data_IF_132263152405
#
_entry.id   IF_132263152405
#
_cell.length_a   1.000
_cell.length_b   1.000
_cell.length_c   1.000
_cell.angle_alpha   90.00
_cell.angle_beta   90.00
_cell.angle_gamma   90.00
#
_symmetry.space_group_name_H-M   'P 1'
#
loop_
_entity.id
_entity.type
_entity.pdbx_description
1 polymer ?
#
# COMPACT_ATOMS: atom_id res chain seq x y z
N UNK A 1 -8.53 18.06 10.83
CA UNK A 1 -7.18 16.83 10.01
C UNK A 1 -8.11 16.34 9.13
N UNK A 2 -7.45 16.23 7.75
CA UNK A 2 -7.47 15.34 6.95
C UNK A 2 -7.71 14.00 6.90
N UNK A 3 -8.62 12.64 6.98
CA UNK A 3 -8.53 11.46 7.11
C UNK A 3 -7.86 10.74 6.33
N UNK A 4 -6.34 10.05 6.62
CA UNK A 4 -6.27 9.45 5.43
C UNK A 4 -5.91 7.65 6.02
N UNK A 5 -6.46 6.96 5.36
CA UNK A 5 -6.16 5.31 5.84
C UNK A 5 -4.85 5.09 4.57
N UNK A 6 -3.68 4.02 5.03
CA UNK A 6 -3.07 3.77 4.60
C UNK A 6 -3.67 2.16 4.14
N UNK A 7 -3.56 1.22 3.17
CA UNK A 7 -4.21 -0.05 2.93
C UNK A 7 -2.65 -0.88 2.85
N UNK A 8 -2.45 -2.02 3.81
CA UNK A 8 -1.12 -2.92 3.45
C UNK A 8 -1.67 -4.23 4.00
N UNK A 9 -1.13 -5.02 2.92
CA UNK A 9 -1.29 -6.47 2.60
C UNK A 9 -0.11 -7.54 2.83
N UNK A 10 1.26 -6.88 2.77
CA UNK A 10 2.41 -7.43 2.61
C UNK A 10 3.51 -6.97 3.23
N UNK A 11 4.55 -7.69 3.92
CA UNK A 11 5.28 -6.67 4.10
C UNK A 11 6.55 -6.37 3.10
N UNK A 12 6.45 -6.52 1.79
CA UNK A 12 6.86 -5.96 0.88
C UNK A 12 6.36 -4.25 0.54
N UNK A 13 5.27 -4.59 0.29
CA UNK A 13 4.40 -2.94 0.63
C UNK A 13 4.54 -2.01 1.88
N UNK A 14 4.38 -2.52 2.75
CA UNK A 14 4.02 -1.86 4.01
C UNK A 14 5.45 -1.05 3.35
N UNK A 15 7.06 -1.49 3.81
CA UNK A 15 8.22 -1.53 3.29
C UNK A 15 8.19 -0.14 2.83
N UNK A 16 7.37 -0.14 1.55
CA UNK A 16 7.59 1.29 0.70
C UNK A 16 6.41 2.12 1.08
N UNK A 17 5.50 1.69 1.88
CA UNK A 17 4.64 2.75 2.51
C UNK A 17 5.39 3.73 3.99
N UNK A 18 6.05 2.67 4.59
CA UNK A 18 6.71 3.10 5.71
C UNK A 18 6.69 4.33 5.76
N UNK A 19 8.28 4.98 5.21
CA UNK A 19 8.03 6.58 4.96
C UNK A 19 7.67 7.42 4.91
N UNK A 20 6.30 7.26 3.97
CA UNK A 20 5.47 8.28 3.35
C UNK A 20 4.36 8.32 5.00
N UNK A 21 4.00 6.93 5.52
CA UNK A 21 2.96 6.77 6.53
C UNK A 21 3.83 7.70 7.72
N UNK A 22 4.91 7.87 7.92
CA UNK A 22 6.33 8.31 8.99
C UNK A 22 5.82 10.24 9.07
N UNK A 23 5.77 10.17 7.68
CA UNK A 23 6.03 11.56 7.02
C UNK A 23 4.55 12.16 7.03
N UNK A 24 3.39 11.25 6.69
CA UNK A 24 2.37 11.84 6.78
C UNK A 24 1.56 12.07 8.50
N UNK A 25 1.97 10.76 9.39
CA UNK A 25 1.61 11.07 10.29
C UNK A 25 2.13 12.15 11.31
N UNK A 26 3.40 12.77 11.16
CA UNK A 26 4.07 13.75 11.54
C UNK A 26 3.50 14.70 11.34
N UNK A 27 2.77 14.91 10.50
CA UNK A 27 2.40 16.34 10.46
C UNK A 27 0.50 16.67 10.85
N UNK A 28 0.63 18.10 11.45
CA UNK A 28 -0.67 18.11 12.26
C UNK A 28 -2.08 18.48 11.49
N UNK A 29 -1.47 18.17 9.98
CA UNK A 29 -2.78 18.73 9.22
C UNK A 29 -3.75 17.05 9.00
N UNK A 30 -2.98 16.02 9.59
CA UNK A 30 -3.40 14.57 9.20
C UNK A 30 -3.49 13.83 10.03
N UNK A 31 -4.91 13.06 10.26
CA UNK A 31 -5.15 11.90 11.13
C UNK A 31 -4.87 10.71 9.82
N UNK A 32 -3.81 9.99 10.55
CA UNK A 32 -3.01 8.86 9.75
C UNK A 32 -3.91 7.45 10.78
N UNK A 33 -4.70 6.31 9.54
CA UNK A 33 -4.90 5.02 9.75
C UNK A 33 -4.14 4.01 8.84
N UNK A 34 -4.03 2.92 9.37
CA UNK A 34 -3.67 1.88 8.96
C UNK A 34 -4.38 0.79 8.79
N UNK A 35 -4.79 0.56 7.60
CA UNK A 35 -5.25 -0.61 7.62
C UNK A 35 -4.84 -1.97 7.08
N UNK A 36 -4.52 -2.77 8.15
CA UNK A 36 -3.04 -3.74 7.68
C UNK A 36 -4.20 -5.38 7.85
N UNK A 37 -3.80 -6.53 6.52
CA UNK A 37 -4.35 -7.52 6.40
C UNK A 37 -3.85 -8.45 5.50
N UNK A 38 -4.14 -9.32 4.63
CA UNK A 38 -3.54 -10.55 3.60
C UNK A 38 -2.46 -11.07 5.05
N UNK A 39 -1.00 -11.21 3.97
CA UNK A 39 0.34 -11.93 4.20
C UNK A 39 0.78 -11.44 6.23
N UNK A 40 -0.03 -10.31 6.29
CA UNK A 40 0.56 -9.84 7.44
C UNK A 40 -0.05 -10.75 8.61
N UNK A 41 -1.15 -11.13 8.29
CA UNK A 41 -1.44 -11.71 9.22
C UNK A 41 -1.38 -13.53 9.33
N UNK A 42 -0.78 -13.99 8.64
CA UNK A 42 -0.58 -15.01 8.44
C UNK A 42 0.56 -15.46 8.88
N UNK A 43 0.38 -16.46 9.97
CA UNK A 43 1.86 -17.02 11.13
C UNK A 43 2.96 -17.51 9.78
N UNK A 44 2.21 -18.54 8.92
CA UNK A 44 3.43 -19.16 7.62
C UNK A 44 4.43 -17.81 7.39
N UNK A 45 3.87 -16.60 6.96
CA UNK A 45 4.77 -15.54 6.67
C UNK A 45 4.73 -14.87 7.59
N UNK A 46 5.49 -15.34 8.95
CA UNK A 46 6.29 -14.48 10.00
C UNK A 46 4.81 -13.41 10.90
N UNK A 47 3.92 -13.42 10.83
CA UNK A 47 2.71 -12.41 11.67
C UNK A 47 3.56 -11.15 11.42
N UNK A 48 3.60 -11.04 10.50
CA UNK A 48 4.52 -9.46 9.72
C UNK A 48 3.74 -7.99 10.34
N UNK A 49 2.55 -8.17 11.18
CA UNK A 49 2.03 -7.38 11.90
C UNK A 49 2.74 -6.95 13.05
N UNK A 50 3.50 -7.43 13.57
CA UNK A 50 4.19 -7.18 14.79
C UNK A 50 5.49 -6.29 14.51
N UNK A 51 5.88 -6.22 13.23
CA UNK A 51 6.65 -5.04 12.74
C UNK A 51 6.19 -3.85 12.72
N UNK A 52 4.64 -3.84 12.18
CA UNK A 52 3.81 -2.73 12.12
C UNK A 52 3.45 -2.15 13.52
N UNK A 53 3.39 -2.59 14.50
CA UNK A 53 2.88 -2.17 15.49
C UNK A 53 4.43 -1.58 16.44
N UNK A 54 5.81 -2.67 16.13
CA UNK A 54 6.95 -1.99 16.70
C UNK A 54 7.78 -0.30 15.71
N UNK A 55 6.68 -0.47 14.74
CA UNK A 55 7.28 0.99 14.08
C UNK A 55 6.47 2.28 14.74
N UNK A 56 5.67 2.22 16.39
CA UNK A 56 5.56 3.24 16.76
C UNK A 56 4.20 3.93 15.61
N UNK A 57 3.43 3.47 14.74
CA UNK A 57 2.53 3.93 13.93
C UNK A 57 1.27 3.95 15.10
N UNK A 58 0.17 5.02 14.85
CA UNK A 58 -0.84 4.67 15.54
C UNK A 58 -1.99 4.49 14.44
N UNK A 59 -3.26 4.50 15.30
CA UNK A 59 -4.67 3.41 14.22
C UNK A 59 -4.67 2.46 13.70
N UNK A 60 -3.65 1.20 13.51
CA UNK A 60 -3.52 0.57 13.22
C UNK A 60 -4.83 -0.53 13.44
N UNK A 61 -5.61 -0.30 12.45
CA UNK A 61 -6.99 -1.60 12.60
C UNK A 61 -6.49 -2.92 11.50
N UNK A 62 -6.13 -4.26 13.10
CA UNK A 62 -5.87 -5.50 11.80
C UNK A 62 -7.12 -6.03 11.38
N UNK A 63 -7.13 -6.97 10.37
CA UNK A 63 -8.22 -7.71 9.16
C UNK A 63 -8.07 -8.55 8.55
N UNK A 64 -8.52 -9.69 9.29
CA UNK A 64 -8.59 -11.45 8.70
C UNK A 64 -8.88 -11.55 7.49
N UNK A 65 -8.48 -11.32 6.29
CA UNK A 65 -9.15 -11.28 4.79
C UNK A 65 -9.07 -12.73 4.38
N UNK A 66 -8.47 -13.93 5.10
CA UNK A 66 -8.33 -14.98 4.48
C UNK A 66 -9.29 -16.28 5.38
N UNK A 67 -9.60 -17.62 4.39
CA UNK A 67 -9.51 -18.73 5.49
C UNK A 67 -8.12 -19.20 4.84
N UNK A 68 -8.39 -20.78 5.17
CA UNK A 68 -7.74 -22.14 4.86
C UNK A 68 -7.67 -22.03 3.36
N UNK A 69 -8.24 -21.82 2.39
CA UNK A 69 -8.51 -21.83 0.75
C UNK A 69 -7.97 -20.25 -0.10
N UNK A 70 -7.06 -20.42 -0.20
CA UNK A 70 -6.35 -19.17 -0.37
C UNK A 70 -6.59 -18.82 -2.17
N UNK A 71 -8.34 -18.80 -2.40
CA UNK A 71 -8.24 -18.26 -3.49
C UNK A 71 -8.62 -16.44 -3.71
N UNK A 72 -7.62 -16.53 -5.03
CA UNK A 72 -7.56 -14.92 -4.55
C UNK A 72 -9.02 -13.87 -4.97
N UNK A 73 -9.91 -14.32 -5.49
CA UNK A 73 -11.28 -13.61 -5.34
C UNK A 73 -12.60 -13.74 -3.96
N UNK A 74 -11.57 -14.90 -3.18
CA UNK A 74 -12.59 -14.77 -2.52
C UNK A 74 -11.66 -14.02 -1.20
N UNK A 75 -10.10 -13.63 -1.15
CA UNK A 75 -9.70 -13.00 -0.63
C UNK A 75 -9.86 -11.33 -0.54
N UNK A 76 -10.43 -11.02 -2.01
CA UNK A 76 -10.58 -9.64 -2.63
C UNK A 76 -11.94 -9.63 -1.63
N UNK A 77 -13.09 -10.36 -2.38
CA UNK A 77 -14.32 -10.80 -2.04
C UNK A 77 -14.48 -10.33 0.01
N UNK A 78 -13.62 -10.59 0.92
CA UNK A 78 -13.60 -10.42 2.06
C UNK A 78 -12.73 -9.15 2.54
N UNK A 79 -12.00 -8.37 1.96
CA UNK A 79 -11.23 -7.56 1.87
C UNK A 79 -11.91 -6.38 1.68
N UNK A 80 -13.07 -6.43 0.24
CA UNK A 80 -13.75 -5.47 0.43
C UNK A 80 -15.12 -5.84 1.52
N UNK A 81 -15.18 -6.80 2.03
CA UNK A 81 -16.89 -6.33 3.13
C UNK A 81 -15.93 -5.55 3.99
N UNK A 82 -15.08 -6.37 4.71
CA UNK A 82 -13.82 -5.68 6.20
C UNK A 82 -14.01 -4.68 5.91
N UNK A 83 -13.12 -4.01 4.74
CA UNK A 83 -12.25 -2.61 4.59
C UNK A 83 -13.99 -1.78 4.12
N UNK A 84 -15.16 -2.18 3.58
CA UNK A 84 -16.25 -1.34 3.64
C UNK A 84 -16.95 -0.81 4.52
N UNK A 85 -16.70 -2.16 5.92
CA UNK A 85 -17.29 -1.35 7.17
C UNK A 85 -16.58 -0.73 7.95
N UNK A 86 -14.78 -0.80 7.48
CA UNK A 86 -14.54 0.03 8.33
C UNK A 86 -14.41 1.80 7.96
N UNK A 87 -14.11 1.73 6.46
CA UNK A 87 -14.68 3.38 5.98
C UNK A 87 -15.71 3.81 6.20
N UNK A 88 -16.87 2.92 6.54
CA UNK A 88 -18.30 3.45 7.03
C UNK A 88 -18.56 4.53 7.86
N UNK A 89 -17.69 3.67 9.49
CA UNK A 89 -17.34 4.45 10.61
C UNK A 89 -16.50 5.45 10.70
N UNK A 90 -15.24 4.88 9.69
CA UNK A 90 -14.08 6.08 9.77
C UNK A 90 -14.56 7.38 9.24
N UNK A 91 -15.07 7.23 8.12
CA UNK A 91 -15.42 8.73 7.02
C UNK A 91 -14.36 9.35 6.29
N UNK A 92 -12.77 8.37 5.75
CA UNK A 92 -11.84 9.05 5.55
C UNK A 92 -11.85 9.79 4.47
N UNK A 93 -10.75 11.00 4.56
CA UNK A 93 -10.76 11.95 3.07
C UNK A 93 -9.90 11.09 2.09
N UNK A 94 -9.09 10.34 2.36
CA UNK A 94 -8.11 9.46 0.99
C UNK A 94 -7.88 7.89 1.90
N UNK A 95 -7.79 7.17 0.81
CA UNK A 95 -7.16 6.28 0.69
C UNK A 95 -6.06 5.93 -0.24
N UNK A 96 -4.77 5.41 0.23
CA UNK A 96 -4.03 5.00 -0.12
C UNK A 96 -3.27 3.67 -0.53
N UNK A 97 -3.29 3.27 -1.38
CA UNK A 97 -2.63 1.83 -1.76
C UNK A 97 -1.67 1.75 -2.60
N UNK A 98 -0.78 0.83 -2.36
CA UNK A 98 0.30 0.68 -3.16
C UNK A 98 0.28 -1.06 -4.31
N UNK A 99 0.75 -0.51 -5.31
CA UNK A 99 1.27 -1.69 -6.25
C UNK A 99 0.02 -2.59 -7.16
N UNK A 100 -0.31 -4.18 -6.62
CA UNK A 100 -0.92 -5.16 -7.55
C UNK A 100 -1.34 -5.63 -6.91
N UNK A 101 -1.41 -5.62 -5.26
CA UNK A 101 -2.18 -7.26 -4.77
C UNK A 101 -3.80 -6.89 -4.96
N UNK A 102 -4.37 -7.83 -4.65
CA UNK A 102 -6.09 -7.91 -4.32
C UNK A 102 -6.23 -6.78 -2.99
N UNK A 103 -5.30 -6.83 -2.34
CA UNK A 103 -5.96 -6.25 -1.19
C UNK A 103 -5.58 -4.57 -1.77
N UNK A 104 -4.96 -4.09 -2.22
CA UNK A 104 -5.08 -2.85 -2.83
C UNK A 104 -6.23 -2.35 -3.68
N UNK A 105 -6.52 -3.87 -4.83
CA UNK A 105 -7.71 -3.42 -5.56
C UNK A 105 -8.66 -3.43 -4.90
N UNK A 106 -8.95 -3.90 -3.07
CA UNK A 106 -10.13 -3.63 -2.75
C UNK A 106 -10.06 -2.45 -1.96
N UNK A 107 -9.13 -1.77 -1.80
CA UNK A 107 -9.07 -0.45 -1.45
C UNK A 107 -9.28 1.06 -2.39
N UNK A 108 -8.98 0.17 -3.78
CA UNK A 108 -9.33 1.24 -4.57
C UNK A 108 -10.86 0.91 -4.95
N UNK A 109 -11.58 -0.51 -5.33
CA UNK A 109 -12.70 -0.65 -5.43
C UNK A 109 -13.56 0.24 -4.28
N UNK A 110 -13.79 -0.17 -3.23
CA UNK A 110 -14.50 0.49 -1.99
C UNK A 110 -14.39 1.93 -1.95
N UNK A 111 -12.94 2.40 -2.52
CA UNK A 111 -12.83 4.12 -2.21
C UNK A 111 -13.53 4.63 -3.31
N UNK A 112 -13.76 4.19 -4.73
CA UNK A 112 -14.30 4.75 -5.69
C UNK A 112 -15.48 4.47 -5.75
N UNK A 113 -16.07 3.35 -5.52
CA UNK A 113 -17.57 3.42 -5.27
C UNK A 113 -17.97 4.37 -4.22
N UNK A 114 -17.69 4.66 -2.97
CA UNK A 114 -17.84 5.34 -2.60
C UNK A 114 -17.51 6.56 -1.96
N UNK A 115 -17.20 6.97 -3.41
CA UNK A 115 -16.85 8.82 -3.62
C UNK A 115 -15.83 9.36 -2.29
N UNK A 116 -14.66 8.23 -1.91
CA UNK A 116 -13.61 8.44 -1.62
C UNK A 116 -12.18 8.58 -2.48
N UNK A 117 -11.49 9.51 -2.21
CA UNK A 117 -10.49 10.05 -2.77
C UNK A 117 -9.54 8.71 -3.15
N UNK A 118 -8.86 8.28 -3.78
CA UNK A 118 -8.34 7.29 -3.74
C UNK A 118 -6.05 7.41 -4.41
N UNK A 119 -5.45 7.08 -4.27
CA UNK A 119 -4.51 7.39 -4.09
C UNK A 119 -3.59 6.09 -4.43
N UNK A 120 -2.75 6.03 -5.70
CA UNK A 120 -2.25 4.93 -5.74
C UNK A 120 -0.94 5.01 -6.49
N UNK A 121 -0.18 4.26 -5.95
CA UNK A 121 1.25 4.00 -5.65
C UNK A 121 2.23 3.32 -6.29
N UNK A 122 3.29 3.66 -7.47
CA UNK A 122 3.69 2.21 -8.55
C UNK A 122 2.23 1.38 -9.62
N UNK A 123 1.63 2.74 -10.16
CA UNK A 123 0.19 2.40 -11.04
C UNK A 123 1.36 2.85 -12.23
N UNK A 124 0.91 2.29 -13.14
CA UNK A 124 1.88 2.39 -14.41
C UNK A 124 2.68 1.76 -15.02
N UNK A 125 3.21 0.72 -14.06
CA UNK A 125 4.45 -0.23 -14.48
C UNK A 125 3.70 -1.96 -15.29
N UNK A 126 4.94 -2.47 -15.91
CA UNK A 126 4.45 -3.43 -16.48
C UNK A 126 4.92 -4.77 -15.75
N UNK A 127 4.55 -5.87 -16.09
CA UNK A 127 4.83 -7.58 -15.07
C UNK A 127 4.64 -8.27 -16.06
N UNK A 128 3.78 -8.43 -17.06
CA UNK A 128 3.56 -9.79 -18.14
C UNK A 128 2.68 -10.87 -17.43
N UNK A 129 2.42 -10.31 -16.03
CA UNK A 129 1.86 -11.30 -15.18
C UNK A 129 0.52 -10.72 -15.05
N UNK A 130 -0.46 -11.75 -14.27
CA UNK A 130 -1.82 -11.24 -13.33
C UNK A 130 -1.77 -10.05 -12.27
N UNK A 131 -0.65 -9.79 -11.86
CA UNK A 131 -0.22 -8.29 -11.31
C UNK A 131 -0.36 -7.17 -12.07
N UNK A 132 -0.35 -7.49 -13.31
CA UNK A 132 -0.14 -6.40 -14.61
C UNK A 132 -1.63 -5.84 -14.15
N UNK A 133 -2.68 -6.89 -14.73
CA UNK A 133 -4.05 -6.50 -14.88
C UNK A 133 -4.68 -6.08 -13.59
N UNK A 134 -4.38 -6.28 -12.21
CA UNK A 134 -4.58 -5.98 -11.36
C UNK A 134 -4.40 -4.33 -10.89
N UNK A 135 -3.04 -4.28 -11.21
CA UNK A 135 -2.32 -2.84 -11.24
C UNK A 135 -3.08 -1.76 -12.28
N UNK A 136 -3.38 -2.33 -13.19
CA UNK A 136 -4.29 -1.49 -14.41
C UNK A 136 -5.61 -1.21 -13.77
N UNK A 137 -5.95 -2.16 -13.15
CA UNK A 137 -7.42 -1.73 -12.78
C UNK A 137 -7.66 -1.04 -11.45
N UNK A 138 -6.47 -0.87 -10.59
CA UNK A 138 -6.56 -0.28 -9.36
C UNK A 138 -6.19 0.99 -10.23
N UNK A 139 -5.15 1.66 -11.24
CA UNK A 139 -5.08 3.15 -11.48
C UNK A 139 -6.29 3.10 -12.11
N UNK A 140 -7.06 2.58 -12.95
CA UNK A 140 -8.87 2.87 -13.58
C UNK A 140 -9.32 3.76 -12.35
N UNK A 141 -9.15 2.72 -10.93
CA UNK A 141 -10.23 3.49 -10.34
C UNK A 141 -9.71 3.95 -8.80
N UNK A 142 -8.52 4.84 -9.31
CA UNK A 142 -7.64 6.03 -8.71
C UNK A 142 -8.01 7.22 -9.30
N UNK A 143 -7.65 7.89 -8.58
CA UNK A 143 -8.03 9.29 -8.57
C UNK A 143 -6.79 10.07 -8.75
N UNK A 144 -5.54 10.34 -7.87
CA UNK A 144 -4.26 10.15 -8.09
C UNK A 144 -3.39 9.10 -8.12
N UNK A 145 -2.30 9.34 -8.77
CA UNK A 145 -1.04 8.63 -9.26
C UNK A 145 0.23 9.11 -9.09
N UNK A 146 0.67 8.25 -8.22
CA UNK A 146 2.21 8.57 -7.99
C UNK A 146 2.94 7.41 -8.24
N UNK A 147 3.72 7.69 -9.82
CA UNK A 147 4.37 6.92 -10.28
C UNK A 147 6.26 6.97 -10.50
N UNK A 148 6.32 5.68 -10.47
CA UNK A 148 8.18 5.60 -9.48
C UNK A 148 8.88 6.53 -11.26
N UNK A 149 8.19 6.41 -12.18
CA UNK A 149 8.93 6.94 -13.37
C UNK A 149 8.44 7.68 -14.52
N UNK A 150 8.88 8.09 -15.15
CA UNK A 150 8.09 8.58 -16.58
C UNK A 150 7.24 7.86 -17.37
N UNK A 151 7.78 6.73 -17.88
CA UNK A 151 7.72 5.92 -18.66
C UNK A 151 5.92 5.30 -18.47
N UNK A 152 6.34 5.11 -16.45
CA UNK A 152 4.95 4.81 -16.00
C UNK A 152 3.67 6.17 -16.18
N UNK A 153 4.29 7.02 -15.77
CA UNK A 153 3.52 8.04 -16.05
C UNK A 153 2.55 8.19 -17.52
N UNK A 154 3.65 8.11 -18.72
CA UNK A 154 3.05 7.97 -20.26
C UNK A 154 2.36 7.15 -20.23
N UNK A 155 2.28 5.86 -19.72
CA UNK A 155 1.20 4.54 -19.97
C UNK A 155 0.40 5.10 -19.24
N UNK A 156 -0.08 5.58 -18.01
CA UNK A 156 -1.02 6.17 -17.26
C UNK A 156 -1.70 7.27 -18.21
N UNK A 157 -1.23 7.73 -18.93
CA UNK A 157 -2.16 8.99 -19.68
C UNK A 157 -2.45 8.23 -21.05
N UNK A 158 -1.82 7.12 -21.59
CA UNK A 158 -2.20 6.57 -22.61
C UNK A 158 -3.54 5.49 -22.32
N UNK A 159 -3.67 5.22 -21.13
CA UNK A 159 -5.06 4.75 -19.99
C UNK A 159 -6.29 5.66 -20.20
N UNK A 160 -5.76 6.55 -20.32
CA UNK A 160 -6.70 7.78 -20.34
C UNK A 160 -6.89 8.88 -18.88
N UNK A 161 -5.91 8.22 -18.04
CA UNK A 161 -5.72 9.18 -17.43
C UNK A 161 -4.98 10.43 -16.68
N UNK A 162 -5.78 12.09 -16.32
CA UNK A 162 -5.18 13.18 -16.39
C UNK A 162 -4.46 13.39 -16.06
N UNK A 163 -3.60 14.33 -16.69
CA UNK A 163 -1.92 14.06 -16.80
C UNK A 163 -1.51 15.29 -15.11
N UNK A 164 -2.92 16.23 -14.80
CA UNK A 164 -2.30 17.05 -13.71
C UNK A 164 -2.82 15.73 -12.36
N UNK A 165 -2.78 14.97 -12.53
CA UNK A 165 -3.18 13.72 -11.28
C UNK A 165 -1.93 12.84 -11.24
N UNK A 166 -1.20 13.04 -12.18
CA UNK A 166 0.07 12.29 -12.05
C UNK A 166 1.39 12.53 -11.59
N UNK A 167 1.51 12.54 -10.39
CA UNK A 167 3.01 12.63 -9.62
C UNK A 167 4.15 11.35 -10.07
N UNK A 168 5.09 12.33 -10.71
CA UNK A 168 6.61 11.13 -10.78
C UNK A 168 7.09 11.40 -9.31
N UNK A 169 7.27 10.71 -8.53
CA UNK A 169 7.49 10.30 -7.16
C UNK A 169 8.98 9.79 -6.89
N UNK A 170 9.37 9.07 -7.88
CA UNK A 170 10.82 8.20 -7.97
C UNK A 170 9.88 6.90 -6.93
N UNK A 171 11.17 5.46 -6.76
CA UNK A 171 10.89 4.69 -6.39
C UNK A 171 11.25 4.47 -4.51
N UNK A 172 10.22 4.74 -3.95
CA UNK A 172 10.44 4.17 -2.39
C UNK A 172 11.89 3.60 -2.06
N UNK A 173 11.75 2.69 -2.90
CA UNK A 173 13.36 1.77 -2.25
C UNK A 173 14.71 2.48 -2.25
N UNK A 174 14.60 3.70 -3.25
CA UNK A 174 15.72 4.62 -2.96
C UNK A 174 15.78 4.90 -1.46
N UNK A 175 14.54 5.56 -1.40
CA UNK A 175 14.23 6.21 0.48
C UNK A 175 15.01 5.64 1.36
N UNK A 176 15.06 3.97 1.06
CA UNK A 176 15.05 3.20 2.48
C UNK A 176 16.64 2.74 2.25
N UNK A 177 17.48 2.67 0.86
CA UNK A 177 18.67 2.13 0.69
C UNK A 177 19.85 3.88 1.20
N UNK A 178 19.13 5.00 1.31
CA UNK A 178 19.59 6.30 1.29
C UNK A 178 19.13 6.69 2.90
N UNK A 179 18.19 5.60 3.75
CA UNK A 179 18.47 5.94 5.18
C UNK A 179 19.35 5.58 6.05
N UNK A 180 20.07 6.48 7.13
CA UNK A 180 20.48 6.40 8.14
C UNK A 180 20.83 5.21 9.03
N UNK A 181 19.50 4.82 8.94
CA UNK A 181 18.71 3.85 9.42
C UNK A 181 19.32 1.86 9.02
N UNK A 182 20.16 2.36 8.19
CA UNK A 182 20.60 0.71 7.37
C UNK A 182 22.00 0.55 8.41
N UNK A 183 21.65 -0.97 8.60
CA UNK A 183 22.87 -1.44 9.29
C UNK A 183 24.16 -1.35 8.47
N UNK A 184 25.64 -1.53 9.33
CA UNK A 184 26.42 -1.38 8.44
C UNK A 184 26.46 -2.41 8.30
N UNK A 185 27.39 -3.00 7.14
CA UNK A 185 27.87 -4.09 6.44
C UNK A 185 28.64 -5.31 7.14
N UNK A 186 29.50 -4.78 8.05
CA UNK A 186 30.34 -5.24 9.24
C UNK A 186 29.67 -5.77 10.24
N UNK A 187 28.27 -5.23 11.08
CA UNK A 187 27.63 -5.82 11.59
C UNK A 187 26.40 -6.98 11.24
N UNK A 188 25.90 -6.50 9.86
CA UNK A 188 25.42 -7.60 8.68
C UNK A 188 26.36 -9.38 8.52
N UNK A 189 27.52 -8.54 8.38
CA UNK A 189 28.22 -9.90 7.96
C UNK A 189 28.50 -10.75 9.50
N UNK A 190 28.54 -10.15 10.68
CA UNK A 190 29.08 -10.44 12.07
C UNK A 190 27.27 -11.03 12.68
N UNK A 191 26.55 -10.77 12.08
CA UNK A 191 25.08 -11.52 12.49
C UNK A 191 25.10 -12.35 11.38
N UNK A 192 25.59 -12.56 10.33
CA UNK A 192 24.41 -13.60 9.50
C UNK A 192 25.96 -14.79 9.36
N UNK A 193 27.11 -14.32 10.04
CA UNK A 193 28.37 -15.38 10.18
C UNK A 193 28.85 -15.58 8.61
N UNK A 194 28.75 -14.11 7.55
CA UNK A 194 29.15 -14.26 6.14
C UNK A 194 30.47 -13.79 6.05
N UNK A 195 31.60 -14.61 5.67
CA UNK A 195 33.04 -14.42 5.50
C UNK A 195 32.93 -13.44 4.19
#
# INVERSE_FOLDING_TARGET
>A
MKKIIFLTGTRADFGKLKSLIKITQSSELFDVHIFVTGMHMISKYGKTINEIYKSGFKNIYPYINHDNIDHMDRNLAKTIDGFSHYIFELKPDLIVVHGDRIEAMAGAIVGSLNNILVAHIEGGEVSGTIDELIRHSISKLAHIHLTSNEEAKKRLIQMGEYESNIFTIGSHDLDILNSKDLQNLDFVKDYYRVT
#
